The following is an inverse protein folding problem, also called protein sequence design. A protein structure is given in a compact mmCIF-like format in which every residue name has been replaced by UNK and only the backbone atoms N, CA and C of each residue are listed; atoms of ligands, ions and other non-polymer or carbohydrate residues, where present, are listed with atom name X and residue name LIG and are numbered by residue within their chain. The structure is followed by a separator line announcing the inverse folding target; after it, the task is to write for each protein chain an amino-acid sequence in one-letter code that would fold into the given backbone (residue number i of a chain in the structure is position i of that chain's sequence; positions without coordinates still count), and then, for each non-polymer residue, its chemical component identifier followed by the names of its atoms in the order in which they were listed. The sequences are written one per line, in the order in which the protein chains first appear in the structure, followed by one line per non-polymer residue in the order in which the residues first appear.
data_IF_346301303306
#
_entry.id   IF_346301303306
#
_cell.length_a   1.000
_cell.length_b   1.000
_cell.length_c   1.000
_cell.angle_alpha   90.00
_cell.angle_beta   90.00
_cell.angle_gamma   90.00
#
_symmetry.space_group_name_H-M   'P 1'
#
loop_
_entity.id
_entity.type
_entity.pdbx_description
1 polymer ?
#
# COMPACT_ATOMS: atom_id res chain seq x y z
N UNK A 1 147.05 -180.58 16.99
CA UNK A 1 147.64 -181.98 17.02
C UNK A 1 149.40 -181.98 17.10
N UNK A 2 150.14 -182.94 17.69
CA UNK A 2 151.22 -183.17 17.97
C UNK A 2 152.35 -182.77 17.34
N UNK A 3 153.77 -182.69 17.52
CA UNK A 3 154.60 -183.87 18.09
C UNK A 3 155.91 -183.55 18.67
N UNK A 4 157.11 -184.09 18.48
CA UNK A 4 158.43 -183.90 19.38
C UNK A 4 159.79 -183.91 18.41
N UNK A 5 161.42 -184.25 19.00
CA UNK A 5 161.64 -183.80 19.09
C UNK A 5 163.56 -182.92 19.07
N UNK A 6 164.59 -182.89 20.35
CA UNK A 6 165.77 -183.23 19.89
C UNK A 6 166.97 -181.96 19.32
N UNK A 7 167.97 -182.52 20.59
CA UNK A 7 169.57 -182.41 21.11
C UNK A 7 170.49 -181.46 20.78
N UNK A 8 171.53 -181.27 21.76
CA UNK A 8 173.09 -182.06 21.51
C UNK A 8 174.37 -180.55 21.48
N UNK A 9 175.01 -180.66 22.09
CA UNK A 9 176.39 -180.47 22.56
C UNK A 9 177.93 -179.17 21.71
N UNK A 10 178.45 -178.51 21.86
CA UNK A 10 179.43 -178.80 23.11
C UNK A 10 180.87 -177.81 22.75
N UNK A 11 181.09 -177.34 24.28
CA UNK A 11 182.69 -176.59 24.86
C UNK A 11 183.48 -175.22 24.28
N UNK A 12 183.24 -174.13 25.00
CA UNK A 12 184.45 -173.30 25.54
C UNK A 12 184.42 -172.24 26.02
N UNK A 13 185.50 -171.63 27.06
CA UNK A 13 186.16 -170.51 27.63
C UNK A 13 185.45 -169.11 27.76
N UNK A 14 184.85 -168.93 29.14
CA UNK A 14 184.56 -168.11 29.75
C UNK A 14 185.94 -166.12 29.36
N UNK A 15 184.86 -165.66 29.09
CA UNK A 15 185.46 -164.25 29.43
C UNK A 15 184.52 -162.68 29.55
N UNK A 16 183.38 -163.29 28.56
CA UNK A 16 182.74 -162.13 27.64
C UNK A 16 181.39 -161.87 28.70
N UNK A 17 180.97 -162.45 29.48
CA UNK A 17 179.81 -162.31 30.53
C UNK A 17 179.85 -160.81 31.31
N UNK A 18 180.71 -159.93 31.53
CA UNK A 18 180.30 -159.44 32.57
C UNK A 18 180.18 -157.75 32.03
N UNK A 19 180.61 -157.58 30.71
CA UNK A 19 180.47 -156.30 29.96
C UNK A 19 179.17 -156.48 29.03
N UNK A 20 178.06 -156.73 29.31
CA UNK A 20 176.91 -156.52 28.80
C UNK A 20 175.72 -156.06 29.52
N UNK A 21 176.23 -155.88 30.62
CA UNK A 21 174.64 -154.94 31.66
C UNK A 21 175.39 -153.69 31.67
N UNK A 22 176.73 -152.81 31.46
CA UNK A 22 176.55 -151.77 31.86
C UNK A 22 176.12 -151.02 30.67
N UNK A 23 176.22 -151.13 29.54
CA UNK A 23 175.76 -150.40 28.21
C UNK A 23 174.67 -150.14 28.51
N UNK A 24 173.52 -151.12 28.84
CA UNK A 24 172.28 -150.92 28.99
C UNK A 24 172.12 -149.08 29.69
N UNK A 25 172.05 -149.35 30.93
CA UNK A 25 172.53 -148.36 31.79
C UNK A 25 172.34 -146.46 31.26
N UNK A 26 173.42 -146.64 30.68
CA UNK A 26 173.79 -145.32 30.17
C UNK A 26 173.32 -144.88 28.85
N UNK A 27 172.79 -146.08 27.99
CA UNK A 27 171.86 -145.38 26.71
C UNK A 27 170.18 -144.79 27.30
N UNK A 28 169.73 -145.57 28.43
CA UNK A 28 168.70 -145.00 28.70
C UNK A 28 168.69 -143.34 29.92
N UNK A 29 169.56 -143.42 30.28
CA UNK A 29 170.47 -141.71 30.48
C UNK A 29 169.69 -140.59 29.73
N UNK A 30 170.38 -141.15 28.73
CA UNK A 30 170.33 -140.01 27.45
C UNK A 30 169.31 -139.54 27.07
N UNK A 31 168.30 -140.48 26.72
CA UNK A 31 167.27 -140.19 25.98
C UNK A 31 166.31 -139.60 27.16
N UNK A 32 166.20 -139.71 28.73
CA UNK A 32 165.52 -139.61 29.40
C UNK A 32 165.97 -137.30 29.33
N UNK A 33 166.99 -137.17 29.18
CA UNK A 33 167.94 -136.18 29.36
C UNK A 33 167.31 -135.17 28.34
N UNK A 34 167.52 -135.43 26.68
CA UNK A 34 166.67 -135.41 25.88
C UNK A 34 165.27 -135.14 25.80
N UNK A 35 164.20 -135.89 26.61
CA UNK A 35 162.85 -135.19 26.48
C UNK A 35 162.63 -134.37 26.86
N UNK A 36 163.43 -134.22 28.35
CA UNK A 36 163.02 -133.15 29.32
C UNK A 36 163.29 -131.49 28.82
N UNK A 37 164.36 -131.55 27.54
CA UNK A 37 164.88 -130.36 26.93
C UNK A 37 163.55 -130.10 26.54
N UNK A 38 163.34 -130.62 25.49
CA UNK A 38 162.30 -130.64 24.29
C UNK A 38 160.80 -130.19 24.92
N UNK A 39 160.43 -130.86 26.26
CA UNK A 39 159.29 -130.04 27.00
C UNK A 39 159.67 -128.29 27.67
N UNK A 40 160.84 -128.24 28.16
CA UNK A 40 161.21 -126.88 28.41
C UNK A 40 160.78 -125.61 27.20
N UNK A 41 161.18 -125.82 26.02
CA UNK A 41 161.54 -125.26 25.05
C UNK A 41 160.19 -124.83 24.60
N UNK A 42 159.39 -125.95 24.58
CA UNK A 42 157.56 -125.98 23.96
C UNK A 42 156.95 -124.57 25.02
N UNK A 43 157.18 -124.93 26.01
CA UNK A 43 156.56 -123.90 27.59
C UNK A 43 157.35 -122.93 27.29
N UNK A 44 158.80 -122.38 26.98
CA UNK A 44 158.79 -120.95 26.43
C UNK A 44 158.53 -120.39 25.14
N UNK A 45 157.70 -121.43 23.94
CA UNK A 45 157.29 -120.61 22.94
C UNK A 45 155.64 -120.63 23.04
N UNK A 46 154.90 -121.17 24.01
CA UNK A 46 153.48 -120.78 24.63
C UNK A 46 153.49 -119.99 25.37
N UNK A 47 154.14 -119.16 26.41
CA UNK A 47 154.21 -118.34 27.19
C UNK A 47 154.16 -116.66 26.46
N UNK A 48 155.19 -116.85 25.40
CA UNK A 48 155.96 -116.17 24.63
C UNK A 48 154.13 -115.51 23.88
N UNK A 49 153.56 -116.60 22.89
CA UNK A 49 152.12 -116.56 22.53
C UNK A 49 151.09 -115.58 23.27
N UNK A 50 150.78 -116.39 24.40
CA UNK A 50 149.64 -115.93 25.47
C UNK A 50 150.01 -114.31 25.44
N UNK A 51 151.44 -113.76 25.83
CA UNK A 51 151.23 -112.33 26.18
C UNK A 51 151.18 -111.51 24.67
N UNK A 52 151.34 -112.13 23.19
CA UNK A 52 151.35 -111.25 22.00
C UNK A 52 149.47 -111.72 22.01
N UNK A 53 148.94 -112.67 22.78
CA UNK A 53 147.21 -112.31 22.64
C UNK A 53 146.81 -111.72 23.43
N UNK A 54 147.52 -111.45 24.86
CA UNK A 54 146.72 -110.49 25.89
C UNK A 54 147.31 -109.01 25.50
N UNK A 55 148.07 -108.69 24.59
CA UNK A 55 148.62 -107.35 24.65
C UNK A 55 147.11 -106.92 23.39
N UNK A 56 147.22 -107.63 22.57
CA UNK A 56 146.13 -107.40 21.53
C UNK A 56 144.54 -107.16 21.97
N UNK A 57 144.29 -108.03 22.75
CA UNK A 57 142.94 -108.15 23.72
C UNK A 57 142.73 -106.89 24.39
N UNK A 58 144.08 -106.20 25.25
CA UNK A 58 144.12 -105.24 25.77
C UNK A 58 143.37 -104.04 24.80
N UNK A 59 144.19 -104.08 24.17
CA UNK A 59 144.65 -102.80 23.12
C UNK A 59 142.96 -102.61 22.09
N UNK A 60 141.89 -103.86 22.09
CA UNK A 60 140.80 -103.80 21.10
C UNK A 60 140.00 -103.50 22.69
N UNK A 61 140.15 -103.82 24.40
CA UNK A 61 139.19 -104.02 24.87
C UNK A 61 139.46 -101.83 24.57
N UNK A 62 139.96 -101.05 25.06
CA UNK A 62 140.82 -99.96 25.21
C UNK A 62 139.51 -99.49 23.81
N UNK A 63 140.03 -99.32 22.87
CA UNK A 63 139.41 -99.04 21.21
C UNK A 63 137.97 -99.12 21.36
N UNK A 64 137.30 -100.37 22.42
CA UNK A 64 135.88 -100.63 22.24
C UNK A 64 135.56 -99.65 23.56
N UNK A 65 136.17 -98.91 24.42
CA UNK A 65 135.72 -97.82 25.31
C UNK A 65 135.94 -96.46 24.49
N UNK A 66 136.83 -96.05 23.85
CA UNK A 66 137.09 -95.17 23.25
C UNK A 66 135.68 -94.95 22.16
N UNK A 67 135.50 -95.60 21.28
CA UNK A 67 134.39 -95.55 20.72
C UNK A 67 133.16 -95.51 21.18
N UNK A 68 132.59 -96.29 22.20
CA UNK A 68 131.64 -96.02 22.88
C UNK A 68 131.50 -94.55 24.06
N UNK A 69 132.97 -94.15 24.50
CA UNK A 69 132.46 -92.56 24.99
C UNK A 69 132.79 -91.58 24.02
N UNK A 70 132.84 -92.07 22.91
CA UNK A 70 132.98 -90.62 21.85
C UNK A 70 131.14 -90.75 21.18
N UNK A 71 130.31 -92.20 21.04
CA UNK A 71 129.23 -92.25 20.67
C UNK A 71 128.43 -91.38 21.80
N UNK A 72 128.68 -91.85 23.27
CA UNK A 72 127.89 -91.29 24.25
C UNK A 72 127.83 -89.42 24.54
N UNK A 73 129.38 -89.14 23.93
CA UNK A 73 129.42 -88.04 23.99
C UNK A 73 128.41 -87.22 22.75
N UNK A 74 128.77 -87.72 21.42
CA UNK A 74 127.83 -87.30 20.19
C UNK A 74 126.28 -87.46 20.60
N UNK A 75 125.55 -88.60 21.19
CA UNK A 75 124.67 -88.63 21.88
C UNK A 75 123.92 -87.45 22.91
N UNK A 76 124.44 -86.95 23.93
CA UNK A 76 124.10 -86.06 24.54
C UNK A 76 124.29 -84.24 23.80
N UNK A 77 125.21 -84.58 22.63
CA UNK A 77 125.45 -83.23 21.93
C UNK A 77 123.70 -83.35 20.94
N UNK A 78 123.39 -84.26 20.73
CA UNK A 78 122.62 -84.48 19.38
C UNK A 78 121.27 -83.91 20.60
N UNK A 79 121.09 -84.51 22.11
CA UNK A 79 119.77 -84.69 23.25
C UNK A 79 119.74 -83.24 23.49
N UNK A 80 121.35 -81.99 23.85
CA UNK A 80 121.58 -80.75 24.19
C UNK A 80 120.72 -79.63 22.59
N UNK A 81 121.19 -80.33 21.74
CA UNK A 81 120.72 -79.33 20.35
C UNK A 81 119.20 -79.64 20.48
N UNK A 82 118.70 -81.01 19.83
CA UNK A 82 116.91 -81.39 19.98
C UNK A 82 116.56 -80.50 21.38
N UNK A 83 116.98 -80.22 22.64
CA UNK A 83 116.26 -79.51 23.69
C UNK A 83 116.29 -78.19 23.52
N UNK A 84 117.33 -77.50 22.87
CA UNK A 84 117.59 -76.43 21.99
C UNK A 84 116.54 -75.92 21.42
N UNK A 85 116.68 -76.76 20.43
CA UNK A 85 115.56 -76.33 18.72
C UNK A 85 114.46 -76.51 19.70
N UNK A 86 113.82 -77.36 20.03
CA UNK A 86 112.55 -77.01 20.56
C UNK A 86 111.76 -76.61 21.28
N UNK A 87 112.97 -75.84 22.70
CA UNK A 87 112.91 -74.26 23.24
C UNK A 87 112.55 -73.58 22.41
N UNK A 88 113.42 -73.31 21.65
CA UNK A 88 113.72 -72.07 20.31
C UNK A 88 112.36 -71.71 19.91
N UNK A 89 111.70 -73.28 19.54
CA UNK A 89 110.71 -73.53 18.55
C UNK A 89 109.54 -73.04 19.02
N UNK A 90 109.35 -73.29 20.31
CA UNK A 90 108.43 -72.90 21.95
C UNK A 90 108.19 -71.67 21.98
N UNK A 91 109.43 -71.20 22.24
CA UNK A 91 109.56 -69.65 22.43
C UNK A 91 108.65 -68.82 21.42
N UNK A 92 109.41 -68.87 19.88
CA UNK A 92 109.05 -68.38 18.50
C UNK A 92 106.92 -68.70 18.66
N UNK A 93 106.32 -69.89 18.95
CA UNK A 93 105.36 -69.80 18.83
C UNK A 93 104.38 -69.35 20.49
N UNK A 94 104.89 -69.23 21.25
CA UNK A 94 104.51 -68.37 22.27
C UNK A 94 104.77 -66.78 21.86
N UNK A 95 105.73 -66.01 21.19
CA UNK A 95 105.47 -64.96 20.92
C UNK A 95 104.52 -64.66 19.95
N UNK A 96 104.44 -65.76 18.92
CA UNK A 96 103.51 -65.23 17.81
C UNK A 96 102.16 -65.37 18.79
N UNK A 97 101.67 -66.34 19.04
CA UNK A 97 100.34 -66.89 20.11
C UNK A 97 100.40 -65.20 20.79
N UNK A 98 101.20 -64.89 21.41
CA UNK A 98 100.67 -63.41 22.63
C UNK A 98 100.26 -62.20 21.47
N UNK A 99 101.41 -62.51 19.73
CA UNK A 99 100.48 -61.15 18.86
C UNK A 99 99.70 -61.54 18.62
N UNK A 100 99.22 -63.05 17.78
CA UNK A 100 97.74 -62.84 17.42
C UNK A 100 97.00 -62.80 19.04
N UNK A 101 97.05 -63.18 19.94
CA UNK A 101 95.86 -62.77 20.90
C UNK A 101 95.64 -61.74 21.40
N UNK A 102 96.64 -60.93 21.57
CA UNK A 102 96.39 -59.54 21.65
C UNK A 102 96.11 -58.83 20.42
N UNK A 103 96.02 -58.81 19.65
CA UNK A 103 95.12 -58.16 17.84
C UNK A 103 93.92 -58.54 18.11
N UNK A 104 93.30 -60.11 18.57
CA UNK A 104 92.07 -60.93 18.37
C UNK A 104 91.38 -59.57 19.46
N UNK A 105 92.04 -59.72 20.91
CA UNK A 105 91.65 -59.36 21.96
C UNK A 105 91.39 -57.31 21.98
N UNK A 106 92.10 -56.89 21.25
CA UNK A 106 92.22 -55.54 20.85
C UNK A 106 91.50 -54.98 20.05
N UNK A 107 91.04 -56.29 18.47
CA UNK A 107 89.82 -55.82 17.79
C UNK A 107 88.47 -56.30 18.64
N UNK A 108 88.04 -57.15 19.40
CA UNK A 108 87.06 -57.41 20.12
C UNK A 108 86.83 -56.66 21.27
N UNK A 109 87.85 -55.59 21.84
CA UNK A 109 87.83 -54.37 22.16
C UNK A 109 87.06 -53.37 21.29
N UNK A 110 87.85 -52.75 20.50
CA UNK A 110 87.54 -52.29 19.45
C UNK A 110 85.77 -52.25 18.99
N UNK A 111 85.48 -53.69 18.40
CA UNK A 111 84.14 -54.18 18.11
C UNK A 111 82.88 -53.88 19.04
N UNK A 112 83.30 -53.99 20.75
CA UNK A 112 82.64 -53.70 21.74
C UNK A 112 81.82 -52.06 21.18
N UNK A 113 83.17 -51.16 21.58
CA UNK A 113 83.19 -50.10 21.99
C UNK A 113 82.43 -49.55 20.77
N UNK A 114 82.45 -50.08 19.02
CA UNK A 114 81.71 -49.59 18.56
C UNK A 114 79.77 -49.53 18.74
N UNK A 115 79.97 -51.16 18.92
CA UNK A 115 78.39 -51.51 19.11
C UNK A 115 77.93 -50.59 20.56
N UNK A 116 78.53 -50.31 21.41
CA UNK A 116 77.84 -49.50 22.84
C UNK A 116 78.07 -47.86 21.90
N UNK A 117 78.92 -47.70 21.73
CA UNK A 117 78.54 -45.94 20.60
C UNK A 117 77.51 -45.96 19.54
N UNK A 118 77.14 -46.94 18.68
CA UNK A 118 76.20 -47.48 18.11
C UNK A 118 74.77 -47.28 18.46
N UNK A 119 74.47 -48.01 19.93
CA UNK A 119 73.28 -48.27 20.73
C UNK A 119 73.14 -46.96 21.30
N UNK A 120 74.19 -46.85 22.22
CA UNK A 120 73.71 -44.76 23.01
C UNK A 120 73.32 -43.83 21.55
N UNK A 121 74.09 -43.90 20.44
CA UNK A 121 73.74 -43.13 18.90
C UNK A 121 72.20 -42.98 18.96
N UNK A 122 71.46 -44.40 18.64
CA UNK A 122 71.00 -45.13 18.38
C UNK A 122 69.57 -44.70 19.75
N UNK A 123 69.89 -44.96 20.97
CA UNK A 123 69.12 -44.33 22.03
C UNK A 123 69.22 -43.10 21.87
N UNK A 124 70.21 -41.77 22.18
CA UNK A 124 69.76 -40.52 21.44
C UNK A 124 68.46 -40.51 20.08
N UNK A 125 69.12 -40.70 19.26
CA UNK A 125 67.79 -40.51 18.48
C UNK A 125 66.77 -41.33 18.62
N UNK A 126 66.54 -42.25 19.43
CA UNK A 126 65.08 -42.99 19.48
C UNK A 126 64.38 -41.67 20.58
N UNK A 127 64.82 -41.25 21.33
CA UNK A 127 64.32 -40.01 22.02
C UNK A 127 64.57 -38.76 21.63
N UNK A 128 65.07 -38.33 20.52
CA UNK A 128 64.36 -37.37 19.84
C UNK A 128 63.68 -37.02 18.85
N UNK A 129 63.70 -38.06 18.24
CA UNK A 129 62.20 -38.82 17.59
C UNK A 129 60.75 -38.92 18.16
N UNK A 130 61.29 -39.34 19.53
CA UNK A 130 60.23 -39.22 20.23
C UNK A 130 59.86 -38.22 20.94
N UNK A 131 60.45 -37.26 21.33
CA UNK A 131 60.35 -35.86 21.53
C UNK A 131 60.26 -34.77 20.76
N UNK A 132 60.33 -34.44 19.41
CA UNK A 132 60.07 -34.19 18.51
C UNK A 132 58.15 -34.63 17.85
N UNK A 133 58.23 -36.03 17.87
CA UNK A 133 56.78 -36.65 17.79
C UNK A 133 55.94 -36.26 19.38
N UNK A 134 56.38 -35.88 20.21
CA UNK A 134 55.24 -35.26 21.72
C UNK A 134 55.30 -33.97 21.13
N UNK A 135 56.45 -33.19 20.53
CA UNK A 135 55.82 -31.80 20.37
C UNK A 135 55.24 -31.67 19.36
N UNK A 136 54.66 -32.30 18.23
CA UNK A 136 54.09 -32.18 17.14
C UNK A 136 52.85 -32.11 17.39
N UNK A 137 52.74 -33.55 18.44
CA UNK A 137 51.05 -33.79 18.35
C UNK A 137 50.53 -32.82 19.52
N UNK A 138 51.82 -32.06 20.67
CA UNK A 138 51.24 -30.91 21.24
C UNK A 138 50.89 -29.35 20.53
N UNK A 139 51.30 -29.44 19.55
CA UNK A 139 51.07 -28.54 18.48
C UNK A 139 49.86 -28.59 17.75
N UNK A 140 49.26 -30.03 17.26
CA UNK A 140 48.46 -30.15 16.20
C UNK A 140 47.36 -30.28 17.41
N UNK A 141 47.33 -31.20 18.91
CA UNK A 141 46.40 -30.75 19.52
C UNK A 141 45.82 -29.71 20.07
N UNK A 142 46.93 -28.46 20.31
CA UNK A 142 46.16 -27.01 20.61
C UNK A 142 45.65 -26.14 19.14
N UNK A 143 45.97 -26.60 18.04
CA UNK A 143 45.64 -26.07 16.75
C UNK A 143 44.15 -26.92 16.66
N UNK A 144 43.96 -28.27 17.03
CA UNK A 144 42.69 -28.64 17.01
C UNK A 144 41.68 -28.06 17.60
N UNK A 145 42.11 -27.84 19.04
CA UNK A 145 41.06 -27.31 20.31
C UNK A 145 40.87 -25.77 19.56
N UNK A 146 41.72 -24.83 19.02
CA UNK A 146 41.80 -23.81 18.46
C UNK A 146 40.55 -23.60 17.51
N UNK A 147 40.88 -24.71 16.07
CA UNK A 147 39.73 -24.86 15.23
C UNK A 147 38.56 -25.14 15.66
N UNK A 148 38.46 -26.03 16.40
CA UNK A 148 37.46 -26.71 17.40
C UNK A 148 36.45 -25.37 17.42
N UNK A 149 36.99 -24.53 18.88
CA UNK A 149 36.14 -23.63 19.82
C UNK A 149 35.83 -22.72 18.76
N UNK A 150 36.71 -22.12 17.31
CA UNK A 150 36.31 -21.21 16.09
C UNK A 150 34.78 -21.84 15.95
N UNK A 151 35.25 -23.12 15.12
CA UNK A 151 33.97 -23.75 14.67
C UNK A 151 32.39 -23.85 15.57
N UNK A 152 32.63 -24.09 16.66
CA UNK A 152 31.59 -24.25 17.77
C UNK A 152 31.10 -22.89 18.06
N UNK A 153 31.67 -22.06 18.01
CA UNK A 153 31.35 -20.59 18.44
C UNK A 153 30.62 -19.73 17.25
N UNK A 154 31.45 -20.32 15.81
CA UNK A 154 30.47 -19.83 14.66
C UNK A 154 29.03 -20.20 14.54
N UNK A 155 28.73 -21.62 14.93
CA UNK A 155 27.74 -22.57 14.88
C UNK A 155 27.05 -21.59 16.05
N UNK A 156 26.76 -21.85 17.21
CA UNK A 156 26.45 -21.04 18.43
C UNK A 156 25.87 -19.75 17.74
N UNK A 157 27.18 -18.63 17.47
CA UNK A 157 26.56 -17.29 16.67
C UNK A 157 25.43 -17.65 16.02
N UNK A 158 25.52 -18.51 14.66
CA UNK A 158 24.69 -18.96 13.71
C UNK A 158 23.56 -18.71 14.24
N UNK A 159 23.38 -19.69 15.05
CA UNK A 159 21.71 -20.43 15.74
C UNK A 159 21.43 -19.05 16.59
N UNK A 160 22.11 -18.24 17.20
CA UNK A 160 21.74 -16.84 18.01
C UNK A 160 20.91 -16.06 17.13
N UNK A 161 21.87 -15.86 16.02
CA UNK A 161 21.19 -14.74 14.56
C UNK A 161 19.97 -15.28 14.12
N UNK A 162 20.13 -16.40 14.13
CA UNK A 162 18.87 -16.98 13.43
C UNK A 162 17.52 -17.28 14.30
N UNK A 163 17.64 -17.32 15.17
CA UNK A 163 16.35 -17.40 16.54
C UNK A 163 16.20 -15.91 16.61
N UNK A 164 16.88 -14.94 17.30
CA UNK A 164 16.86 -13.80 17.02
C UNK A 164 16.10 -13.11 15.68
N UNK A 165 16.51 -13.50 14.25
CA UNK A 165 16.21 -12.84 13.00
C UNK A 165 14.37 -13.53 12.88
N UNK A 166 14.04 -14.99 13.23
CA UNK A 166 13.01 -15.57 13.34
C UNK A 166 12.15 -15.32 14.88
N UNK A 167 12.71 -14.80 15.62
CA UNK A 167 11.76 -14.10 17.03
C UNK A 167 11.14 -12.13 16.31
N UNK A 168 11.95 -11.62 15.66
CA UNK A 168 11.85 -10.65 15.28
C UNK A 168 10.88 -10.42 13.94
N UNK A 169 10.80 -11.72 13.29
CA UNK A 169 10.06 -12.19 12.15
C UNK A 169 8.28 -12.13 13.15
N UNK A 170 8.31 -12.63 13.94
CA UNK A 170 7.33 -13.45 14.45
C UNK A 170 6.68 -11.94 15.34
N UNK A 171 7.22 -11.48 15.84
CA UNK A 171 6.95 -9.85 16.17
C UNK A 171 6.15 -9.25 15.51
N UNK A 172 6.81 -8.90 14.14
CA UNK A 172 6.68 -8.16 13.00
C UNK A 172 5.35 -8.79 12.90
N UNK A 173 5.04 -9.88 12.13
CA UNK A 173 3.56 -10.60 11.86
C UNK A 173 2.57 -10.40 12.87
N UNK A 174 2.70 -10.55 14.10
CA UNK A 174 1.73 -10.19 16.00
C UNK A 174 1.07 -8.83 15.31
N UNK A 175 2.30 -7.97 15.44
CA UNK A 175 2.03 -6.48 15.44
C UNK A 175 1.22 -5.93 14.64
N UNK A 176 1.75 -6.76 12.39
CA UNK A 176 0.87 -6.71 12.04
C UNK A 176 -0.24 -6.96 12.20
N UNK A 177 -0.70 -8.34 12.93
CA UNK A 177 -2.02 -8.91 12.65
C UNK A 177 -2.87 -7.75 13.82
N UNK A 178 -2.54 -7.53 15.11
CA UNK A 178 -2.89 -6.51 15.83
C UNK A 178 -2.96 -5.36 15.24
N UNK A 179 -2.90 -4.44 14.65
CA UNK A 179 -2.67 -3.49 13.88
C UNK A 179 -4.05 -3.55 13.29
N UNK A 180 -3.94 -4.80 12.02
CA UNK A 180 -5.25 -4.96 11.54
C UNK A 180 -6.39 -4.91 12.13
N UNK A 181 -6.32 -6.09 13.12
CA UNK A 181 -7.75 -5.72 14.14
C UNK A 181 -8.33 -4.80 14.64
N UNK A 182 -7.35 -3.91 14.86
CA UNK A 182 -7.62 -2.92 15.52
C UNK A 182 -8.46 -2.10 15.05
N UNK A 183 -7.39 -1.81 13.51
CA UNK A 183 -8.37 -1.09 12.36
C UNK A 183 -9.12 -1.20 12.22
N UNK A 184 -9.70 -3.19 12.24
CA UNK A 184 -11.36 -3.85 12.00
C UNK A 184 -12.21 -3.29 13.14
N UNK A 185 -11.74 -3.36 14.41
CA UNK A 185 -12.89 -2.70 15.31
C UNK A 185 -12.96 -1.49 15.33
N UNK A 186 -12.03 -0.46 14.75
CA UNK A 186 -12.56 0.58 14.50
C UNK A 186 -13.22 1.18 13.58
N UNK A 187 -13.04 0.58 11.71
CA UNK A 187 -13.79 0.40 10.99
C UNK A 187 -15.67 0.00 11.12
N UNK A 188 -15.74 -1.09 12.23
CA UNK A 188 -16.41 -1.81 12.57
C UNK A 188 -17.59 -0.76 13.62
N UNK A 189 -17.01 -0.30 14.58
CA UNK A 189 -17.63 0.95 15.11
C UNK A 189 -18.35 1.92 14.09
N UNK A 190 -17.40 2.65 13.27
CA UNK A 190 -17.72 3.77 12.97
C UNK A 190 -19.20 3.43 11.64
N UNK A 191 -18.82 2.15 11.24
CA UNK A 191 -20.17 1.73 10.08
C UNK A 191 -21.09 1.73 11.09
N UNK A 192 -21.08 1.08 12.39
CA UNK A 192 -22.16 0.79 13.32
C UNK A 192 -23.35 2.28 13.29
N UNK A 193 -22.03 3.59 13.68
CA UNK A 193 -22.54 4.81 14.35
C UNK A 193 -23.17 5.39 12.81
N UNK A 194 -22.45 5.23 11.63
CA UNK A 194 -23.38 5.81 10.06
C UNK A 194 -24.35 5.08 10.18
N UNK A 195 -24.58 3.70 10.05
CA UNK A 195 -25.69 2.81 9.95
C UNK A 195 -26.72 3.54 10.93
N UNK A 196 -26.53 3.69 12.15
CA UNK A 196 -27.58 4.43 13.00
C UNK A 196 -28.25 5.77 12.63
N UNK A 197 -27.35 6.56 12.22
CA UNK A 197 -27.70 7.61 11.65
C UNK A 197 -28.40 7.32 10.10
N UNK A 198 -28.32 6.47 9.14
CA UNK A 198 -29.01 6.10 7.99
C UNK A 198 -30.36 5.68 8.55
N UNK A 199 -30.29 4.48 9.45
CA UNK A 199 -31.65 4.08 9.98
C UNK A 199 -32.42 5.08 10.39
N UNK A 200 -32.15 5.87 11.42
CA UNK A 200 -33.00 7.07 12.08
C UNK A 200 -33.13 7.87 11.10
N UNK A 201 -32.61 8.58 10.23
CA UNK A 201 -33.09 9.44 8.35
C UNK A 201 -34.14 8.30 7.44
N UNK A 202 -33.85 7.14 7.67
CA UNK A 202 -34.92 6.39 6.89
C UNK A 202 -36.07 6.61 7.74
N UNK A 203 -36.08 6.30 9.22
CA UNK A 203 -37.35 5.95 9.83
C UNK A 203 -37.94 7.49 9.64
N UNK A 204 -37.38 9.13 10.36
CA UNK A 204 -37.99 10.41 10.17
C UNK A 204 -38.46 10.37 9.24
N UNK A 205 -37.84 10.05 7.63
CA UNK A 205 -38.29 10.46 6.40
C UNK A 205 -39.78 9.55 6.08
N UNK A 206 -39.88 8.40 6.85
CA UNK A 206 -40.98 7.12 6.53
C UNK A 206 -42.37 8.23 7.76
N UNK A 207 -41.62 8.80 8.54
CA UNK A 207 -42.81 9.26 9.50
C UNK A 207 -43.35 10.49 9.11
N UNK A 208 -42.47 11.36 8.21
CA UNK A 208 -42.80 12.69 7.48
C UNK A 208 -43.62 11.72 6.35
N UNK A 209 -43.49 11.31 5.72
CA UNK A 209 -44.14 10.82 4.43
C UNK A 209 -45.76 10.72 5.18
N UNK A 210 -45.84 9.85 6.27
CA UNK A 210 -47.20 9.48 6.73
C UNK A 210 -47.62 10.67 6.97
N UNK A 211 -47.04 11.24 7.86
CA UNK A 211 -47.50 12.56 8.43
C UNK A 211 -48.23 13.42 7.12
N UNK A 212 -47.54 13.32 5.96
CA UNK A 212 -47.90 14.29 4.83
C UNK A 212 -49.17 13.90 4.35
N UNK A 213 -49.24 12.51 4.19
CA UNK A 213 -50.44 10.94 3.89
C UNK A 213 -51.55 11.95 4.59
N UNK A 214 -51.37 11.46 6.02
CA UNK A 214 -52.70 12.12 7.05
C UNK A 214 -53.16 12.99 6.78
N UNK A 215 -52.33 14.58 6.57
CA UNK A 215 -52.61 15.86 6.23
C UNK A 215 -53.62 16.06 5.05
N UNK A 216 -53.23 15.39 4.00
CA UNK A 216 -53.56 15.77 2.77
C UNK A 216 -55.30 14.98 2.41
N UNK A 217 -55.06 13.65 3.53
CA UNK A 217 -56.22 12.83 3.57
C UNK A 217 -57.47 13.67 4.25
N UNK A 218 -57.06 14.36 4.97
CA UNK A 218 -57.44 14.94 6.52
C UNK A 218 -57.99 16.70 6.03
N UNK A 219 -57.06 16.82 4.78
CA UNK A 219 -57.36 18.12 3.78
C UNK A 219 -58.67 17.73 3.15
N UNK A 220 -58.90 16.75 2.45
CA UNK A 220 -59.78 16.19 1.22
C UNK A 220 -60.95 16.06 2.13
N UNK A 221 -61.28 15.76 3.53
CA UNK A 221 -62.21 15.08 4.07
C UNK A 221 -62.81 16.66 4.66
N UNK A 222 -62.04 17.78 5.33
CA UNK A 222 -62.45 18.80 5.50
C UNK A 222 -62.78 19.86 4.46
N UNK A 223 -62.41 19.68 3.43
CA UNK A 223 -62.94 20.01 1.85
C UNK A 223 -64.50 19.61 1.76
N UNK A 224 -64.48 18.19 1.48
CA UNK A 224 -65.76 17.47 1.40
C UNK A 224 -66.64 17.72 2.57
N UNK A 225 -66.14 18.12 3.74
CA UNK A 225 -67.69 18.42 4.88
C UNK A 225 -67.77 19.86 4.65
N UNK A 226 -67.09 20.64 3.94
CA UNK A 226 -67.60 22.22 4.18
C UNK A 226 -68.19 22.28 2.54
N UNK A 227 -68.01 21.56 1.37
CA UNK A 227 -68.82 21.79 0.60
C UNK A 227 -70.20 21.02 0.74
N UNK A 228 -70.24 19.91 1.32
CA UNK A 228 -71.54 19.60 1.99
C UNK A 228 -72.54 19.89 2.72
N UNK A 229 -71.82 20.77 3.81
CA UNK A 229 -72.57 21.44 4.30
C UNK A 229 -73.69 23.01 3.31
N UNK A 230 -71.92 23.70 2.93
CA UNK A 230 -72.53 24.75 2.06
C UNK A 230 -73.31 24.24 0.89
N UNK A 231 -73.36 23.39 0.13
CA UNK A 231 -74.44 22.74 -0.92
C UNK A 231 -76.21 22.57 -0.14
N UNK A 232 -75.81 22.37 0.84
CA UNK A 232 -77.27 22.68 1.79
C UNK A 232 -77.73 23.93 1.83
N UNK A 233 -77.12 25.25 2.47
CA UNK A 233 -76.95 26.52 2.42
C UNK A 233 -77.91 27.01 1.33
N UNK A 234 -76.92 26.20 0.21
CA UNK A 234 -76.96 26.72 -1.42
C UNK A 234 -78.33 26.42 -1.86
N UNK A 235 -78.54 25.35 -1.54
CA UNK A 235 -80.11 24.76 -1.88
C UNK A 235 -81.06 25.64 -1.19
N UNK A 236 -81.01 25.91 0.29
CA UNK A 236 -82.10 26.87 0.84
C UNK A 236 -81.96 28.46 0.35
N UNK A 237 -80.64 28.68 0.26
CA UNK A 237 -80.45 29.68 -0.61
C UNK A 237 -81.37 30.02 -2.29
N UNK A 238 -81.29 28.85 -2.51
CA UNK A 238 -82.09 29.10 -4.10
C UNK A 238 -82.81 28.57 -4.32
N UNK A 239 -83.89 28.02 -3.27
CA UNK A 239 -85.28 28.17 -3.08
C UNK A 239 -85.97 29.28 -2.62
N UNK A 240 -85.09 30.20 -1.44
CA UNK A 240 -85.57 31.47 -1.08
C UNK A 240 -85.53 31.92 -2.16
N UNK A 241 -84.52 32.30 -2.62
CA UNK A 241 -84.48 33.24 -4.36
C UNK A 241 -85.57 32.95 -4.78
N UNK A 242 -85.96 31.75 -5.34
CA UNK A 242 -86.95 31.42 -6.28
C UNK A 242 -88.54 31.78 -5.77
N UNK A 243 -88.52 31.61 -4.32
CA UNK A 243 -90.04 31.66 -3.55
C UNK A 243 -89.69 33.23 -3.85
N UNK A 244 -88.87 34.02 -3.51
CA UNK A 244 -88.79 35.14 -3.85
C UNK A 244 -89.32 36.07 -4.95
N UNK A 245 -88.72 35.42 -6.06
CA UNK A 245 -89.07 35.48 -7.86
C UNK A 245 -90.19 35.33 -8.37
N UNK A 246 -91.17 34.21 -7.43
CA UNK A 246 -92.11 33.70 -8.43
C UNK A 246 -93.48 34.36 -7.67
N UNK A 247 -92.89 35.92 -6.37
CA UNK A 247 -94.06 36.24 -5.59
C UNK A 247 -93.65 38.24 -6.34
N UNK A 248 -92.69 37.94 -7.39
CA UNK A 248 -92.62 39.37 -7.79
C UNK A 248 -93.75 39.86 -8.72
N UNK A 249 -94.58 40.91 -8.13
CA UNK A 249 -95.35 41.41 -8.98
C UNK A 249 -94.85 42.50 -10.63
N UNK A 250 -95.24 42.51 -11.02
CA UNK A 250 -94.83 43.22 -12.47
C UNK A 250 -94.57 44.96 -12.20
N UNK A 251 -95.68 44.90 -11.57
CA UNK A 251 -95.61 46.49 -11.21
C UNK A 251 -94.65 47.09 -10.24
N UNK A 252 -94.35 46.03 -9.23
CA UNK A 252 -93.42 46.38 -8.33
C UNK A 252 -92.06 46.30 -8.77
N UNK A 253 -91.72 45.89 -10.34
CA UNK A 253 -90.85 45.58 -10.51
C UNK A 253 -89.64 47.06 -10.91
N UNK A 254 -88.34 47.38 -10.54
CA UNK A 254 -87.78 48.70 -10.27
C UNK A 254 -87.95 49.47 -12.02
N UNK A 255 -87.66 48.88 -13.26
CA UNK A 255 -88.17 49.58 -14.07
C UNK A 255 -89.43 50.06 -14.35
N UNK A 256 -90.38 49.37 -14.46
CA UNK A 256 -91.95 49.63 -14.27
C UNK A 256 -92.22 50.49 -13.45
N UNK A 257 -91.68 50.77 -12.93
CA UNK A 257 -91.77 51.71 -11.23
C UNK A 257 -90.91 53.29 -12.10
N UNK A 258 -90.24 53.11 -12.42
CA UNK A 258 -89.06 54.10 -12.88
C UNK A 258 -90.17 54.44 -13.62
N UNK A 259 -90.24 53.53 -14.90
CA UNK A 259 -91.60 54.19 -16.61
C UNK A 259 -92.35 55.15 -16.18
N UNK A 260 -93.27 54.60 -14.91
CA UNK A 260 -94.69 55.42 -13.95
C UNK A 260 -93.89 56.87 -13.39
N UNK A 261 -92.94 56.63 -12.87
CA UNK A 261 -92.20 57.62 -11.97
C UNK A 261 -91.96 59.02 -12.91
N UNK A 262 -91.48 58.45 -14.11
CA UNK A 262 -90.77 59.37 -15.53
C UNK A 262 -91.98 59.82 -15.93
N UNK A 263 -93.30 59.44 -16.28
CA UNK A 263 -94.96 60.13 -16.80
C UNK A 263 -95.02 61.20 -15.81
N UNK A 264 -94.99 60.71 -14.79
CA UNK A 264 -95.46 61.77 -13.65
C UNK A 264 -94.25 63.41 -13.13
N UNK A 265 -93.18 62.83 -13.40
CA UNK A 265 -91.94 63.47 -13.27
C UNK A 265 -91.76 65.24 -13.56
N UNK A 266 -92.79 65.46 -14.70
CA UNK A 266 -92.84 66.84 -15.16
C UNK A 266 -94.13 67.14 -14.00
N UNK A 267 -95.02 67.00 -13.67
CA UNK A 267 -96.12 67.39 -12.88
C UNK A 267 -95.82 67.71 -11.55
N UNK A 268 -94.77 66.84 -11.05
CA UNK A 268 -94.27 67.28 -9.34
C UNK A 268 -94.18 68.33 -9.27
N UNK A 269 -94.64 68.83 -8.00
CA UNK A 269 -94.45 70.54 -7.56
C UNK A 269 -93.49 70.41 -6.32
N UNK A 270 -92.79 69.26 -5.83
CA UNK A 270 -91.72 69.27 -4.93
C UNK A 270 -90.13 68.50 -5.80
N UNK A 271 -89.31 69.70 -5.60
CA UNK A 271 -87.97 69.49 -5.98
C UNK A 271 -86.85 68.34 -5.22
N UNK A 272 -87.65 68.56 -4.42
CA UNK A 272 -87.50 66.42 -3.59
C UNK A 272 -87.50 65.58 -4.02
N UNK A 273 -89.12 65.68 -4.71
CA UNK A 273 -89.78 64.01 -5.09
C UNK A 273 -88.92 64.07 -6.81
N UNK A 274 -88.61 65.15 -7.26
CA UNK A 274 -88.19 65.17 -8.23
C UNK A 274 -86.76 64.60 -8.45
N UNK A 275 -85.83 65.19 -7.41
CA UNK A 275 -84.68 64.63 -6.86
C UNK A 275 -84.39 63.36 -6.87
N UNK A 276 -85.10 62.98 -6.23
CA UNK A 276 -85.18 61.52 -5.46
C UNK A 276 -85.43 60.05 -6.92
N UNK A 277 -86.41 60.81 -7.72
CA UNK A 277 -86.56 59.97 -8.74
C UNK A 277 -85.34 60.41 -10.06
N UNK A 278 -84.80 61.19 -10.24
CA UNK A 278 -83.54 61.35 -10.81
C UNK A 278 -82.90 60.92 -10.68
N UNK A 279 -82.16 60.97 -8.90
CA UNK A 279 -81.37 60.04 -8.63
C UNK A 279 -81.27 58.61 -8.69
N UNK A 280 -82.69 58.00 -8.67
CA UNK A 280 -83.17 56.61 -8.92
C UNK A 280 -82.98 56.00 -10.68
N UNK A 281 -83.26 57.14 -11.17
CA UNK A 281 -82.84 56.49 -12.71
C UNK A 281 -81.98 56.68 -12.99
N UNK A 282 -80.48 57.34 -12.42
CA UNK A 282 -79.60 57.43 -12.80
C UNK A 282 -78.70 56.22 -12.38
N UNK A 283 -78.84 55.37 -10.64
CA UNK A 283 -78.88 54.46 -10.44
C UNK A 283 -78.90 53.27 -11.06
N UNK A 284 -80.34 52.93 -11.89
CA UNK A 284 -80.48 52.25 -12.46
C UNK A 284 -80.01 52.12 -14.07
N UNK A 285 -79.91 53.16 -14.31
CA UNK A 285 -79.00 53.29 -16.10
C UNK A 285 -77.81 53.44 -15.92
N UNK A 286 -77.19 53.35 -14.56
CA UNK A 286 -75.51 52.96 -14.30
C UNK A 286 -75.63 51.59 -14.67
N UNK A 287 -76.29 50.67 -14.47
CA UNK A 287 -76.05 49.41 -14.29
C UNK A 287 -76.68 48.40 -14.70
N UNK A 288 -77.87 48.57 -16.01
CA UNK A 288 -78.56 47.99 -16.82
C UNK A 288 -78.46 48.40 -18.10
N UNK A 289 -78.23 47.81 -18.95
CA UNK A 289 -78.59 48.17 -20.55
C UNK A 289 -80.16 48.18 -20.80
N UNK A 290 -80.91 47.14 -20.52
CA UNK A 290 -82.04 46.75 -20.58
C UNK A 290 -83.16 47.96 -19.96
N UNK A 291 -82.12 48.58 -18.80
CA UNK A 291 -83.35 49.86 -18.54
C UNK A 291 -83.21 50.79 -19.03
N UNK A 292 -81.89 51.15 -19.76
CA UNK A 292 -81.50 52.12 -20.68
C UNK A 292 -82.50 51.76 -21.86
N UNK A 293 -82.79 51.00 -22.29
CA UNK A 293 -83.64 50.42 -23.54
C UNK A 293 -85.31 50.81 -22.98
N UNK A 294 -85.73 50.20 -22.25
CA UNK A 294 -87.04 50.20 -21.51
C UNK A 294 -86.87 51.95 -21.38
N UNK A 295 -86.16 52.68 -20.61
CA UNK A 295 -86.58 54.07 -20.53
C UNK A 295 -86.67 54.65 -21.59
N UNK A 296 -85.61 54.85 -22.72
CA UNK A 296 -85.67 55.17 -23.61
C UNK A 296 -87.32 54.90 -24.33
N UNK A 297 -87.35 53.67 -24.84
CA UNK A 297 -88.68 53.41 -24.97
C UNK A 297 -90.20 54.20 -24.67
N UNK A 298 -89.99 54.78 -23.40
CA UNK A 298 -91.10 55.44 -22.30
C UNK A 298 -90.75 56.70 -22.62
N UNK A 299 -90.05 57.08 -23.79
CA UNK A 299 -89.82 58.16 -23.95
C UNK A 299 -88.68 59.71 -22.73
N UNK A 300 -87.91 58.61 -22.12
CA UNK A 300 -87.29 59.46 -21.05
C UNK A 300 -86.20 60.43 -21.69
N UNK A 301 -85.95 60.43 -23.05
CA UNK A 301 -84.66 61.02 -23.41
C UNK A 301 -85.61 62.48 -23.52
N UNK A 302 -86.80 62.78 -23.82
CA UNK A 302 -87.81 63.79 -24.35
C UNK A 302 -88.24 64.52 -22.70
N UNK A 303 -88.31 63.67 -21.65
CA UNK A 303 -88.84 63.66 -20.40
C UNK A 303 -87.88 64.89 -19.65
N UNK A 304 -86.61 64.11 -19.78
CA UNK A 304 -85.20 64.47 -19.22
C UNK A 304 -84.59 65.86 -19.99
N UNK A 305 -84.97 65.98 -21.32
CA UNK A 305 -84.72 67.31 -21.95
C UNK A 305 -85.83 68.31 -21.19
N UNK A 306 -86.81 67.98 -21.39
CA UNK A 306 -87.86 68.88 -21.13
C UNK A 306 -87.75 69.78 -19.42
N UNK A 307 -87.37 68.41 -18.67
CA UNK A 307 -86.90 69.39 -17.51
C UNK A 307 -85.76 70.06 -17.33
N UNK A 308 -84.73 69.52 -18.21
CA UNK A 308 -83.24 70.38 -17.72
C UNK A 308 -83.98 71.94 -18.26
N UNK A 309 -84.34 71.60 -19.25
CA UNK A 309 -85.22 73.08 -19.74
C UNK A 309 -85.71 73.90 -19.06
N UNK A 310 -86.35 73.31 -17.76
CA UNK A 310 -87.24 74.22 -16.68
C UNK A 310 -86.27 74.36 -15.13
N UNK A 311 -85.41 73.56 -15.62
CA UNK A 311 -84.46 73.95 -14.17
C UNK A 311 -84.07 75.24 -13.94
N UNK A 312 -83.84 76.01 -13.24
CA UNK A 312 -83.26 77.08 -13.08
C UNK A 312 -81.90 76.90 -12.06
N UNK A 313 -81.36 78.47 -12.17
CA UNK A 313 -80.52 78.52 -11.08
C UNK A 313 -80.00 78.49 -9.48
N UNK A 314 -81.75 78.24 -9.13
CA UNK A 314 -81.16 77.69 -7.96
C UNK A 314 -80.65 76.81 -7.37
N UNK A 315 -79.82 76.57 -6.16
CA UNK A 315 -79.16 75.67 -5.67
C UNK A 315 -79.74 74.12 -5.49
N UNK A 316 -81.44 74.34 -5.30
CA UNK A 316 -82.05 72.46 -5.22
C UNK A 316 -82.05 72.29 -6.83
N UNK A 317 -82.38 73.01 -7.82
CA UNK A 317 -82.33 73.23 -9.49
C UNK A 317 -81.25 72.19 -9.83
N UNK A 318 -79.82 72.70 -9.19
CA UNK A 318 -78.52 72.00 -9.85
C UNK A 318 -78.61 71.18 -9.11
N UNK A 319 -79.13 70.06 -7.79
CA UNK A 319 -78.84 69.44 -7.21
C UNK A 319 -79.93 68.50 -8.49
N UNK A 320 -80.64 68.73 -8.96
CA UNK A 320 -81.90 68.03 -9.81
C UNK A 320 -80.99 67.50 -11.42
N UNK A 321 -80.52 68.51 -11.65
CA UNK A 321 -79.45 68.88 -13.04
C UNK A 321 -78.47 67.48 -12.97
N UNK A 322 -77.52 67.44 -11.74
CA UNK A 322 -76.63 66.48 -11.77
C UNK A 322 -77.12 65.00 -12.36
N UNK A 323 -77.86 64.33 -11.24
CA UNK A 323 -78.38 63.30 -11.86
C UNK A 323 -79.00 63.23 -13.43
N UNK A 324 -79.65 64.26 -13.49
CA UNK A 324 -80.66 64.31 -14.69
C UNK A 324 -79.79 64.13 -15.87
N UNK A 325 -78.53 65.06 -16.09
CA UNK A 325 -77.30 65.27 -16.82
C UNK A 325 -77.15 63.92 -17.01
N UNK A 326 -76.11 62.79 -16.05
CA UNK A 326 -76.23 61.76 -15.62
C UNK A 326 -76.34 60.53 -16.23
N UNK A 327 -78.26 60.48 -16.21
CA UNK A 327 -79.27 59.85 -16.54
C UNK A 327 -78.51 59.75 -18.08
N UNK A 328 -78.92 60.86 -19.07
CA UNK A 328 -78.74 61.07 -20.35
C UNK A 328 -76.91 60.59 -20.60
N UNK A 329 -76.13 60.84 -19.85
CA UNK A 329 -74.71 60.70 -19.71
C UNK A 329 -74.75 58.90 -20.06
N UNK A 330 -75.50 58.26 -19.11
CA UNK A 330 -75.73 56.70 -19.20
C UNK A 330 -75.87 56.37 -20.31
N UNK A 331 -77.50 56.71 -20.48
CA UNK A 331 -78.03 56.34 -21.96
C UNK A 331 -77.16 56.42 -23.37
N UNK A 332 -76.34 57.54 -23.57
CA UNK A 332 -75.03 57.60 -24.66
C UNK A 332 -74.10 56.82 -24.67
N UNK A 333 -73.85 55.89 -22.93
CA UNK A 333 -72.84 54.86 -23.35
C UNK A 333 -73.27 53.89 -24.76
N UNK A 334 -74.69 53.65 -25.22
CA UNK A 334 -74.68 52.60 -26.18
C UNK A 334 -75.07 53.08 -27.38
N UNK A 335 -74.61 52.86 -28.17
CA UNK A 335 -74.31 53.52 -29.40
C UNK A 335 -76.01 53.65 -30.22
N UNK A 336 -76.67 52.74 -30.23
CA UNK A 336 -78.09 52.21 -30.93
C UNK A 336 -79.40 53.45 -30.31
N UNK A 337 -78.53 54.25 -28.74
CA UNK A 337 -79.16 55.23 -27.81
C UNK A 337 -78.83 55.97 -28.21
N UNK A 338 -77.45 56.37 -28.33
CA UNK A 338 -76.79 57.85 -29.19
C UNK A 338 -77.74 58.45 -30.17
N UNK A 339 -78.40 58.29 -31.46
CA UNK A 339 -79.11 58.71 -32.06
C UNK A 339 -80.58 59.16 -31.62
N UNK A 340 -81.40 58.70 -30.81
CA UNK A 340 -82.37 58.94 -30.34
C UNK A 340 -81.87 59.95 -29.06
N UNK A 341 -80.70 60.22 -28.57
CA UNK A 341 -80.29 61.56 -28.09
C UNK A 341 -80.31 62.71 -29.00
N UNK A 342 -79.25 62.38 -29.94
CA UNK A 342 -79.15 62.94 -31.48
C UNK A 342 -80.87 63.57 -31.88
N UNK A 343 -81.65 62.66 -32.34
CA UNK A 343 -82.84 63.05 -32.75
C UNK A 343 -84.13 63.83 -32.28
N UNK A 344 -83.75 64.02 -30.76
CA UNK A 344 -84.63 64.52 -30.09
C UNK A 344 -84.38 66.15 -29.92
N UNK A 345 -86.07 66.83 -30.19
CA UNK A 345 -85.83 68.31 -30.71
C UNK A 345 -85.19 68.69 -29.71
N UNK A 346 -84.10 69.99 -29.81
CA UNK A 346 -83.42 70.57 -29.19
C UNK A 346 -82.53 70.12 -28.08
N UNK A 347 -82.62 68.87 -28.24
CA UNK A 347 -81.36 68.33 -27.44
C UNK A 347 -80.04 68.55 -27.41
N UNK A 348 -79.21 68.98 -28.40
CA UNK A 348 -78.02 69.57 -28.73
C UNK A 348 -77.97 71.17 -27.86
N UNK A 349 -78.85 71.71 -28.57
CA UNK A 349 -78.94 73.33 -27.91
C UNK A 349 -78.89 72.98 -26.23
N UNK A 350 -79.56 72.28 -25.78
CA UNK A 350 -79.56 71.82 -24.33
C UNK A 350 -78.68 71.48 -23.87
N UNK A 351 -77.57 70.61 -24.41
CA UNK A 351 -76.53 69.52 -24.07
C UNK A 351 -75.23 70.91 -23.83
N UNK A 352 -75.40 71.52 -25.12
CA UNK A 352 -74.47 72.87 -25.23
C UNK A 352 -74.50 73.76 -24.24
N UNK A 353 -75.80 74.35 -24.10
CA UNK A 353 -76.30 75.27 -23.07
C UNK A 353 -75.69 74.99 -21.68
N UNK A 354 -75.68 73.80 -21.11
CA UNK A 354 -75.66 73.19 -19.81
C UNK A 354 -74.27 72.90 -19.77
N UNK A 355 -73.45 72.70 -20.60
CA UNK A 355 -71.98 72.50 -20.67
C UNK A 355 -71.65 74.35 -20.41
N UNK A 356 -71.97 75.07 -21.37
CA UNK A 356 -71.41 76.22 -21.22
C UNK A 356 -71.96 76.98 -20.02
N UNK A 357 -72.94 77.13 -19.43
CA UNK A 357 -73.53 77.11 -17.58
C UNK A 357 -72.80 76.42 -16.65
N UNK A 358 -72.48 75.44 -16.97
CA UNK A 358 -72.04 74.75 -15.52
C UNK A 358 -70.07 75.27 -15.16
N UNK A 359 -69.81 75.61 -13.80
CA UNK A 359 -68.58 75.22 -13.67
C UNK A 359 -67.88 73.80 -12.98
N UNK A 360 -68.77 73.68 -12.58
CA UNK A 360 -68.87 72.37 -11.22
C UNK A 360 -68.83 70.86 -12.18
N UNK A 361 -69.35 70.28 -10.95
CA UNK A 361 -69.19 68.06 -11.84
C UNK A 361 -70.32 68.32 -12.96
N UNK A 362 -71.42 69.60 -13.07
CA UNK A 362 -71.78 69.52 -14.29
C UNK A 362 -71.82 70.05 -15.85
N UNK A 363 -70.74 70.55 -15.43
CA UNK A 363 -69.54 70.82 -16.32
C UNK A 363 -69.40 69.56 -17.23
N UNK A 364 -68.74 68.43 -16.95
CA UNK A 364 -67.93 67.45 -16.53
C UNK A 364 -68.78 66.39 -17.16
N UNK A 365 -70.09 66.42 -17.30
CA UNK A 365 -71.27 65.57 -17.34
C UNK A 365 -71.34 65.64 -18.37
N UNK A 366 -71.89 67.40 -18.82
CA UNK A 366 -72.36 67.64 -20.41
C UNK A 366 -71.16 67.15 -21.00
N UNK A 367 -69.56 67.60 -20.80
CA UNK A 367 -68.72 67.43 -21.33
C UNK A 367 -68.65 66.00 -22.08
N UNK A 368 -68.71 65.10 -21.24
CA UNK A 368 -68.17 63.43 -21.45
C UNK A 368 -70.16 62.87 -22.44
N UNK A 369 -70.99 63.92 -21.87
CA UNK A 369 -72.20 63.14 -23.07
C UNK A 369 -71.80 63.75 -24.27
N UNK A 370 -71.51 65.71 -24.49
CA UNK A 370 -71.21 65.94 -25.70
C UNK A 370 -69.99 65.15 -26.72
N UNK A 371 -69.10 64.80 -25.75
CA UNK A 371 -67.79 63.90 -26.26
C UNK A 371 -68.56 62.90 -26.98
N UNK A 372 -69.44 61.87 -26.48
CA UNK A 372 -69.80 60.84 -26.87
C UNK A 372 -70.76 61.12 -28.19
N UNK A 373 -71.37 62.46 -28.61
CA UNK A 373 -72.47 62.35 -28.82
C UNK A 373 -71.59 63.44 -30.25
N UNK A 374 -70.54 63.98 -30.69
CA UNK A 374 -69.68 63.84 -31.44
C UNK A 374 -68.52 62.90 -31.91
N UNK A 375 -68.68 62.06 -31.29
CA UNK A 375 -68.09 60.61 -31.51
C UNK A 375 -68.93 60.04 -32.93
N UNK A 376 -70.28 60.16 -32.85
CA UNK A 376 -71.36 59.56 -33.79
C UNK A 376 -71.27 60.80 -35.20
N UNK A 377 -71.16 60.29 -36.20
CA UNK A 377 -70.81 61.50 -37.60
C UNK A 377 -72.74 62.30 -37.63
N UNK A 378 -73.48 61.53 -37.37
CA UNK A 378 -75.17 62.26 -37.03
C UNK A 378 -74.89 63.39 -35.77
N UNK A 379 -74.33 63.27 -35.01
CA UNK A 379 -74.22 64.55 -33.89
C UNK A 379 -73.13 65.45 -34.17
N UNK A 380 -72.34 65.08 -35.09
CA UNK A 380 -71.21 66.18 -35.61
C UNK A 380 -72.23 66.94 -36.64
N UNK A 381 -73.28 66.31 -37.49
CA UNK A 381 -73.71 67.01 -38.81
C UNK A 381 -74.64 67.87 -37.92
N UNK A 382 -75.17 67.38 -36.76
CA UNK A 382 -76.05 68.34 -36.04
C UNK A 382 -75.84 69.64 -35.80
N UNK A 383 -74.41 69.65 -35.12
CA UNK A 383 -73.78 70.72 -34.56
C UNK A 383 -73.23 71.64 -35.66
N UNK A 384 -73.12 71.19 -36.90
CA UNK A 384 -72.65 72.24 -38.22
C UNK A 384 -74.32 72.59 -38.71
N UNK A 385 -74.89 71.88 -38.59
CA UNK A 385 -76.26 72.88 -38.83
C UNK A 385 -76.48 73.86 -38.16
N UNK A 386 -76.25 74.18 -37.02
CA UNK A 386 -76.08 75.26 -35.72
C UNK A 386 -74.70 76.09 -35.99
N UNK A 387 -74.72 77.49 -36.86
CA UNK A 387 -73.14 77.76 -36.35
C UNK A 387 -73.35 78.85 -35.54
N UNK A 388 -74.48 79.26 -35.06
CA UNK A 388 -74.70 79.95 -33.62
C UNK A 388 -73.62 78.69 -32.70
N UNK A 389 -74.51 77.58 -32.41
CA UNK A 389 -73.34 76.30 -31.36
C UNK A 389 -72.31 76.30 -31.50
N UNK A 390 -72.27 75.94 -32.86
CA UNK A 390 -70.46 75.73 -32.97
C UNK A 390 -69.68 77.18 -32.62
N UNK A 391 -70.46 78.68 -32.99
CA UNK A 391 -69.62 79.33 -32.50
C UNK A 391 -69.49 79.68 -30.90
N UNK A 392 -70.73 79.55 -29.94
CA UNK A 392 -70.53 79.68 -28.98
C UNK A 392 -69.50 78.75 -28.25
N UNK A 393 -68.91 77.47 -28.83
CA UNK A 393 -68.18 76.35 -28.38
C UNK A 393 -67.03 76.88 -28.49
N UNK A 394 -66.53 77.90 -29.67
CA UNK A 394 -65.31 78.49 -30.20
C UNK A 394 -64.94 79.84 -28.78
N UNK A 395 -65.99 80.40 -28.75
CA UNK A 395 -65.58 81.65 -27.75
C UNK A 395 -65.75 81.17 -26.08
N UNK A 396 -66.34 80.04 -25.98
CA UNK A 396 -66.60 79.12 -24.60
C UNK A 396 -64.22 78.77 -24.31
N UNK A 397 -63.90 78.00 -25.51
CA UNK A 397 -62.47 77.70 -25.55
C UNK A 397 -61.35 78.84 -25.24
N UNK A 398 -61.50 79.77 -26.34
CA UNK A 398 -61.01 81.12 -26.45
C UNK A 398 -61.22 81.69 -24.95
N UNK A 399 -62.50 81.70 -24.32
CA UNK A 399 -62.46 82.61 -23.13
C UNK A 399 -61.92 81.94 -21.70
N UNK A 400 -62.12 80.57 -21.80
CA UNK A 400 -60.96 79.45 -20.70
C UNK A 400 -59.45 79.45 -21.25
N UNK A 401 -59.21 79.78 -22.76
CA UNK A 401 -57.63 79.96 -22.73
C UNK A 401 -56.99 81.07 -22.19
N UNK A 402 -57.93 82.33 -22.35
CA UNK A 402 -57.98 83.98 -22.24
C UNK A 402 -57.61 83.35 -20.85
N UNK A 403 -58.31 82.93 -19.74
CA UNK A 403 -58.66 82.64 -18.34
C UNK A 403 -57.56 81.88 -17.31
N UNK A 404 -56.95 80.94 -18.25
CA UNK A 404 -55.58 79.66 -17.91
C UNK A 404 -54.89 80.99 -18.05
N UNK A 405 -54.48 81.50 -19.17
CA UNK A 405 -53.35 82.01 -19.47
C UNK A 405 -52.67 83.86 -18.16
N UNK A 406 -53.78 84.17 -17.52
CA UNK A 406 -54.33 85.13 -16.52
C UNK A 406 -53.58 84.66 -15.47
N UNK A 407 -54.42 83.46 -15.20
CA UNK A 407 -54.39 82.60 -13.35
C UNK A 407 -53.12 81.88 -13.35
N UNK A 408 -52.38 81.65 -14.52
CA UNK A 408 -50.94 81.23 -14.69
C UNK A 408 -50.36 82.53 -13.91
N UNK A 409 -50.59 83.76 -14.19
CA UNK A 409 -49.76 84.65 -13.87
C UNK A 409 -49.75 85.20 -12.14
N UNK A 410 -50.34 84.86 -11.70
CA UNK A 410 -51.75 85.51 -10.62
C UNK A 410 -52.01 84.88 -9.30
N UNK A 411 -51.94 83.35 -9.99
CA UNK A 411 -52.99 82.76 -8.68
C UNK A 411 -51.57 81.29 -7.82
N UNK A 412 -52.11 80.67 -7.01
CA UNK A 412 -51.46 80.01 -6.42
C UNK A 412 -52.09 78.47 -7.38
N UNK A 413 -51.52 76.97 -7.31
CA UNK A 413 -51.79 76.02 -8.40
C UNK A 413 -52.62 75.14 -7.94
N UNK A 414 -53.19 74.92 -6.64
CA UNK A 414 -54.76 74.79 -6.62
C UNK A 414 -55.92 75.29 -7.02
N UNK A 415 -55.98 77.07 -7.34
CA UNK A 415 -57.04 77.56 -8.03
C UNK A 415 -56.55 77.32 -9.56
N UNK A 416 -55.79 77.03 -9.99
CA UNK A 416 -55.33 76.42 -11.70
C UNK A 416 -56.26 75.84 -12.27
N UNK A 417 -55.74 74.28 -11.38
CA UNK A 417 -56.22 73.01 -11.68
C UNK A 417 -57.72 72.91 -12.06
N UNK A 418 -58.84 73.86 -11.90
CA UNK A 418 -60.19 73.49 -12.32
C UNK A 418 -60.60 74.26 -13.70
N UNK A 419 -59.60 75.07 -13.81
CA UNK A 419 -59.90 75.95 -15.06
C UNK A 419 -59.06 75.32 -16.24
N UNK A 420 -57.46 74.57 -15.71
CA UNK A 420 -56.87 73.74 -16.93
C UNK A 420 -57.82 72.17 -16.91
N UNK A 421 -58.49 71.97 -16.21
CA UNK A 421 -59.28 70.55 -16.31
C UNK A 421 -60.39 71.25 -17.42
N UNK A 422 -61.07 71.87 -17.07
CA UNK A 422 -62.29 72.58 -18.03
C UNK A 422 -62.03 72.95 -19.64
N UNK A 423 -60.57 73.35 -19.33
CA UNK A 423 -60.35 73.89 -20.82
C UNK A 423 -59.77 72.48 -21.79
N UNK A 424 -59.45 71.67 -21.15
CA UNK A 424 -58.53 70.45 -21.46
C UNK A 424 -60.32 69.65 -22.30
N UNK A 425 -61.29 69.38 -21.30
CA UNK A 425 -62.27 68.74 -21.85
C UNK A 425 -63.22 69.50 -23.21
N UNK A 426 -63.26 71.47 -22.93
CA UNK A 426 -63.79 71.80 -24.34
C UNK A 426 -62.65 72.12 -25.49
N UNK A 427 -61.48 71.97 -25.24
CA UNK A 427 -60.56 71.45 -26.37
C UNK A 427 -60.92 70.79 -26.90
N UNK A 428 -60.82 69.49 -26.29
CA UNK A 428 -61.40 67.98 -26.97
C UNK A 428 -62.54 67.75 -27.44
N UNK A 429 -63.42 68.47 -27.14
CA UNK A 429 -64.80 68.56 -27.59
C UNK A 429 -64.84 68.79 -29.41
N UNK A 430 -64.13 69.90 -29.14
CA UNK A 430 -63.99 71.09 -30.45
C UNK A 430 -62.78 70.23 -31.65
N UNK A 431 -62.06 69.12 -31.05
CA UNK A 431 -60.91 67.98 -31.91
C UNK A 431 -61.61 67.36 -32.43
N UNK A 432 -63.01 66.53 -31.76
CA UNK A 432 -63.59 65.46 -32.15
C UNK A 432 -64.86 66.10 -33.40
N UNK A 433 -65.14 67.23 -33.25
CA UNK A 433 -65.94 67.77 -34.54
C UNK A 433 -64.96 67.89 -35.80
N UNK A 434 -63.42 68.43 -35.29
CA UNK A 434 -62.57 68.68 -36.40
C UNK A 434 -62.56 67.61 -37.07
N UNK A 435 -62.13 66.39 -36.54
CA UNK A 435 -61.80 65.11 -36.76
C UNK A 435 -62.83 64.57 -37.74
N UNK A 436 -64.48 64.08 -37.18
CA UNK A 436 -65.33 63.90 -38.27
C UNK A 436 -65.77 64.55 -39.55
N UNK A 437 -65.04 66.15 -39.17
CA UNK A 437 -65.29 66.97 -40.06
C UNK A 437 -64.39 66.69 -41.36
N UNK A 438 -63.29 66.01 -41.32
CA UNK A 438 -62.68 65.16 -42.17
C UNK A 438 -61.34 66.43 -42.66
N UNK A 439 -60.80 67.28 -41.69
CA UNK A 439 -59.90 68.74 -41.63
C UNK A 439 -59.14 68.51 -40.71
N UNK A 440 -57.65 67.57 -41.14
CA UNK A 440 -56.75 67.46 -40.27
C UNK A 440 -55.62 68.46 -39.56
N UNK A 441 -55.76 69.69 -40.25
CA UNK A 441 -55.05 70.77 -39.95
C UNK A 441 -55.02 71.36 -39.00
N UNK A 442 -54.23 71.41 -37.89
CA UNK A 442 -54.01 71.82 -36.49
C UNK A 442 -54.27 70.87 -35.53
N UNK A 443 -53.63 70.30 -34.29
CA UNK A 443 -54.16 70.34 -33.11
C UNK A 443 -53.95 71.70 -32.46
N UNK A 444 -54.83 71.79 -31.48
CA UNK A 444 -54.86 72.58 -30.50
C UNK A 444 -54.01 72.57 -29.34
N UNK A 445 -52.58 72.40 -30.06
CA UNK A 445 -51.06 72.44 -29.43
C UNK A 445 -51.27 73.03 -27.88
N UNK A 446 -51.35 72.40 -26.93
CA UNK A 446 -51.53 72.88 -25.60
C UNK A 446 -50.25 73.34 -25.28
N UNK A 447 -49.77 74.63 -24.77
CA UNK A 447 -48.05 74.44 -24.61
C UNK A 447 -48.50 75.08 -23.04
N UNK A 448 -48.32 74.24 -22.29
CA UNK A 448 -48.56 73.91 -21.14
C UNK A 448 -47.67 75.04 -20.05
#
# INVERSE_FOLDING_TARGET
MHGIPGASCYRNVSKLGYQALELKILLQAVVKLQRWWRCKLLHAQRTKAAVVIQSHALGWIARQRASRNKERLLQAVLKLQRWWRSKLLHEQRTKAAVVIQSHILGWLARQSASRNKDQLLQAILKLQRWWRGKLLHKQRTKAAVVIQSHAQGWKARQRASRKKYLTLLAVLKLQRWWRGKLLHKRRTKSAVVIQSYVRGWIACQSVSRNKHRIVVIQAYMKGYLARKDLRGQLLDLRHKIQKSAANVDDGMRIINRLVAALSELLNMRSVSDILHICATLNMATQHSQKCCEELVAAGAVGTLFKLIRSLSRSIPDQEVLKPALSTLRNLSRYPHLIDVLIESYGSLETIVSEFLRNKEEGYFIASDLLKKIFTEKKGVEAVCKSPALLKRLHNHVEELSRRAKADKRTKPHAMKEPVDKRLREAVEILELIKVSMGNPSKRLSMKV
#
